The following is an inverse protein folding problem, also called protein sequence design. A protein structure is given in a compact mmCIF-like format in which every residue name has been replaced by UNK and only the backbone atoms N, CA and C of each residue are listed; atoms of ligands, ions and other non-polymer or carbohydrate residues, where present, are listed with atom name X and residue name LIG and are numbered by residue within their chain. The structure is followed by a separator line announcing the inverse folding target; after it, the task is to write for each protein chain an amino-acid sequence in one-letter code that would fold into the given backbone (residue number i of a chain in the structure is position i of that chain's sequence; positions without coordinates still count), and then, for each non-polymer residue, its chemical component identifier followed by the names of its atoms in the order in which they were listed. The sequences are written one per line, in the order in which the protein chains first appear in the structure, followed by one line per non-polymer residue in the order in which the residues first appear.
data_IF_602778335011
#
_entry.id   IF_602778335011
#
_cell.length_a   1.000
_cell.length_b   1.000
_cell.length_c   1.000
_cell.angle_alpha   90.00
_cell.angle_beta   90.00
_cell.angle_gamma   90.00
#
_symmetry.space_group_name_H-M   'P 1'
#
loop_
_entity.id
_entity.type
_entity.pdbx_description
1 polymer ?
#
# COMPACT_ATOMS: atom_id res chain seq x y z
N UNK A 1 14.62 -33.97 -16.21
CA UNK A 1 13.91 -33.10 -15.64
C UNK A 1 14.03 -31.88 -14.32
N UNK A 2 14.00 -31.29 -15.48
CA UNK A 2 14.39 -29.45 -14.22
C UNK A 2 13.87 -28.32 -15.77
N UNK A 3 12.97 -28.39 -16.22
CA UNK A 3 12.48 -27.11 -17.07
C UNK A 3 10.77 -27.04 -16.67
N UNK A 4 10.35 -27.85 -16.66
CA UNK A 4 8.69 -28.26 -15.78
C UNK A 4 8.12 -27.56 -14.27
N UNK A 5 9.37 -27.41 -13.95
CA UNK A 5 8.85 -27.22 -12.25
C UNK A 5 9.79 -25.92 -12.17
N UNK A 6 10.49 -25.40 -13.04
CA UNK A 6 10.73 -23.56 -12.60
C UNK A 6 9.15 -22.54 -13.19
N UNK A 7 8.11 -23.25 -14.16
CA UNK A 7 7.07 -22.45 -14.92
C UNK A 7 5.60 -22.73 -13.79
N UNK A 8 5.68 -24.01 -12.90
CA UNK A 8 4.52 -23.90 -11.48
C UNK A 8 4.24 -22.44 -10.71
N UNK A 9 3.25 -22.22 -11.00
CA UNK A 9 2.81 -21.23 -10.61
C UNK A 9 3.63 -19.34 -10.63
N UNK A 10 4.35 -20.06 -12.09
CA UNK A 10 4.18 -18.46 -12.82
C UNK A 10 3.60 -17.59 -13.06
N UNK A 11 2.56 -17.99 -13.44
CA UNK A 11 0.72 -17.18 -13.78
C UNK A 11 0.43 -16.47 -12.98
N UNK A 12 0.55 -17.44 -11.78
CA UNK A 12 0.58 -16.89 -10.21
C UNK A 12 1.22 -15.95 -9.81
N UNK A 13 2.27 -15.78 -9.77
CA UNK A 13 3.21 -14.81 -9.33
C UNK A 13 3.08 -13.91 -10.45
N UNK A 14 2.98 -13.94 -11.92
CA UNK A 14 2.84 -12.59 -13.02
C UNK A 14 1.26 -12.04 -12.34
N UNK A 15 0.61 -12.64 -11.99
CA UNK A 15 -0.93 -11.81 -11.25
C UNK A 15 -0.70 -11.51 -10.44
N UNK A 16 -0.11 -11.59 -9.47
CA UNK A 16 0.65 -11.58 -7.97
C UNK A 16 1.34 -9.73 -8.40
N UNK A 17 2.28 -10.13 -9.26
CA UNK A 17 3.24 -8.81 -9.43
C UNK A 17 2.50 -7.79 -10.56
N UNK A 18 1.61 -8.21 -11.15
CA UNK A 18 0.87 -7.31 -12.04
C UNK A 18 -0.18 -6.31 -11.29
N UNK A 19 -0.35 -7.08 -9.71
CA UNK A 19 -1.56 -6.55 -9.11
C UNK A 19 -1.05 -5.53 -8.13
N UNK A 20 -0.02 -6.05 -7.56
CA UNK A 20 0.81 -4.91 -6.80
C UNK A 20 1.45 -3.84 -7.81
N UNK A 21 2.13 -4.02 -8.91
CA UNK A 21 2.57 -2.62 -9.94
C UNK A 21 1.28 -1.44 -10.07
N UNK A 22 0.17 -2.41 -10.16
CA UNK A 22 -1.15 -1.37 -10.81
C UNK A 22 -1.45 -0.92 -9.43
N UNK A 23 -1.17 -1.46 -8.24
CA UNK A 23 -1.49 -0.60 -6.76
C UNK A 23 -0.47 0.78 -6.48
N UNK A 24 0.70 0.14 -6.76
CA UNK A 24 2.30 1.22 -6.73
C UNK A 24 1.99 2.30 -7.91
N UNK A 25 1.17 2.27 -8.71
CA UNK A 25 1.18 3.13 -9.72
C UNK A 25 -0.19 4.36 -9.34
N UNK A 26 -0.98 3.52 -9.76
CA UNK A 26 -2.07 4.08 -8.61
C UNK A 26 -1.90 4.96 -7.65
N UNK A 27 -1.06 4.58 -6.65
CA UNK A 27 -0.63 5.57 -5.22
C UNK A 27 0.16 6.37 -6.26
N UNK A 28 1.22 6.14 -6.98
CA UNK A 28 1.97 7.16 -7.35
C UNK A 28 1.67 8.50 -8.22
N UNK A 29 0.14 8.11 -8.82
CA UNK A 29 -0.89 8.70 -9.66
C UNK A 29 -1.94 9.51 -8.65
N UNK A 30 -2.40 9.13 -7.33
CA UNK A 30 -2.75 9.69 -6.33
C UNK A 30 -2.10 11.09 -5.46
N UNK A 31 -0.33 10.04 -5.46
CA UNK A 31 0.34 11.35 -4.82
C UNK A 31 0.46 12.68 -5.78
N UNK A 32 0.37 12.47 -7.24
CA UNK A 32 0.93 13.89 -7.96
C UNK A 32 1.90 13.59 -8.37
N UNK A 33 2.88 12.35 -8.30
CA UNK A 33 4.04 11.60 -9.05
C UNK A 33 4.15 11.30 -10.29
N UNK A 34 2.78 10.73 -10.56
CA UNK A 34 2.58 10.24 -12.10
C UNK A 34 1.51 10.59 -12.76
N UNK A 35 1.45 11.10 -13.93
CA UNK A 35 0.26 11.23 -14.81
C UNK A 35 0.25 10.25 -15.85
N UNK A 36 -1.14 9.98 -16.05
CA UNK A 36 -1.47 8.88 -17.48
C UNK A 36 -2.18 9.36 -18.33
N UNK A 37 -1.77 9.96 -19.22
CA UNK A 37 -1.72 10.70 -20.45
C UNK A 37 -3.05 9.90 -21.35
N UNK A 38 -3.86 10.38 -21.66
CA UNK A 38 -5.19 9.58 -23.02
C UNK A 38 -4.61 9.13 -23.70
N UNK A 39 -3.29 8.42 -24.24
CA UNK A 39 -2.64 7.53 -24.83
C UNK A 39 -1.75 6.35 -23.63
N UNK A 40 -2.27 6.35 -22.61
CA UNK A 40 -1.76 5.84 -21.96
C UNK A 40 -0.28 5.38 -21.91
N UNK A 41 0.17 6.37 -21.97
CA UNK A 41 1.72 6.99 -21.95
C UNK A 41 1.55 7.82 -20.14
N UNK A 42 2.73 7.20 -19.62
CA UNK A 42 3.12 7.78 -18.21
C UNK A 42 4.51 8.53 -17.73
N UNK A 43 3.62 10.00 -17.49
CA UNK A 43 4.94 11.31 -17.32
C UNK A 43 5.00 11.27 -15.88
N UNK A 44 6.36 11.50 -15.73
CA UNK A 44 6.69 11.94 -13.97
C UNK A 44 6.51 13.57 -14.40
N UNK A 45 5.60 13.74 -13.33
CA UNK A 45 5.12 15.07 -13.30
C UNK A 45 5.97 15.55 -11.88
N UNK A 46 6.61 14.94 -10.76
CA UNK A 46 7.01 15.51 -9.73
C UNK A 46 7.85 14.54 -8.95
N UNK A 47 9.34 15.02 -8.16
CA UNK A 47 9.83 13.76 -7.93
C UNK A 47 9.44 13.31 -6.71
N UNK A 48 9.29 12.15 -5.91
CA UNK A 48 8.78 11.75 -4.91
C UNK A 48 9.31 12.65 -3.91
N UNK A 49 7.86 13.29 -3.07
CA UNK A 49 7.98 14.36 -2.09
C UNK A 49 8.55 13.15 -0.90
N UNK A 50 9.59 12.82 -0.10
CA UNK A 50 10.43 12.97 1.41
C UNK A 50 9.31 13.15 2.24
N UNK A 51 8.14 14.04 2.06
CA UNK A 51 6.75 14.68 2.94
C UNK A 51 6.33 13.52 3.31
N UNK A 52 6.37 12.98 4.99
CA UNK A 52 5.86 12.33 4.95
C UNK A 52 4.37 11.85 5.21
N UNK A 53 4.00 10.70 4.50
CA UNK A 53 3.02 10.19 3.80
C UNK A 53 1.54 10.53 4.93
N UNK A 54 2.15 11.05 6.19
CA UNK A 54 1.25 11.67 7.04
C UNK A 54 1.46 13.23 7.44
N UNK A 55 0.33 14.16 7.20
CA UNK A 55 0.45 15.38 7.75
C UNK A 55 0.57 15.42 9.08
N UNK A 56 1.13 16.28 10.05
CA UNK A 56 1.69 16.82 11.66
C UNK A 56 -0.20 16.09 12.10
N UNK A 57 -0.78 16.91 11.26
CA UNK A 57 -2.62 15.98 12.16
C UNK A 57 -2.72 15.26 12.25
N UNK A 58 -3.01 14.32 11.19
CA UNK A 58 -2.97 13.10 11.11
C UNK A 58 -1.71 12.29 11.74
N UNK A 59 -0.46 12.38 12.15
CA UNK A 59 0.60 12.05 13.07
C UNK A 59 -0.18 12.10 14.62
N UNK A 60 -0.72 13.35 14.27
CA UNK A 60 -1.12 13.71 16.01
C UNK A 60 -2.77 12.79 16.07
N UNK A 61 -3.28 12.47 14.70
CA UNK A 61 -4.63 11.84 15.40
C UNK A 61 -4.00 10.25 15.57
N UNK A 62 -3.05 10.04 15.25
CA UNK A 62 -2.46 8.31 14.73
C UNK A 62 -1.90 8.20 16.53
N UNK A 63 -1.10 9.24 17.28
CA UNK A 63 -0.80 9.34 18.64
C UNK A 63 -1.73 9.09 19.94
N UNK A 64 -2.79 10.13 19.23
CA UNK A 64 -4.48 10.00 20.21
C UNK A 64 -4.60 8.92 20.29
N UNK A 65 -4.98 8.49 18.87
CA UNK A 65 -5.87 7.03 18.70
C UNK A 65 -4.51 6.15 19.74
N UNK A 66 -3.98 6.23 19.57
CA UNK A 66 -2.63 4.92 20.40
C UNK A 66 -3.07 5.10 22.31
N UNK A 67 -3.39 6.60 22.38
CA UNK A 67 -3.20 6.65 24.23
C UNK A 67 -4.63 6.17 24.40
N UNK A 68 -5.85 6.65 23.38
CA UNK A 68 -7.43 5.86 23.45
C UNK A 68 -7.06 4.22 23.86
N UNK A 69 -6.46 3.58 22.92
CA UNK A 69 -6.38 2.22 22.83
C UNK A 69 -5.14 1.60 23.86
N UNK A 70 -4.02 2.75 24.90
CA UNK A 70 -3.37 2.12 25.63
C UNK A 70 -4.17 0.83 26.75
N UNK A 71 -5.47 1.34 27.12
CA UNK A 71 -5.72 0.46 28.28
C UNK A 71 -5.88 -0.78 27.82
N UNK A 72 -5.73 -1.11 26.40
CA UNK A 72 -6.76 -2.69 25.94
C UNK A 72 -5.31 -3.35 25.55
N UNK A 73 -5.18 -4.55 25.66
CA UNK A 73 -4.31 -5.67 25.24
C UNK A 73 -4.12 -5.39 23.32
N UNK A 74 -3.23 -6.19 22.79
CA UNK A 74 -3.39 -6.06 21.09
C UNK A 74 -4.51 -6.66 20.46
N UNK A 75 -4.63 -7.39 20.87
CA UNK A 75 -6.12 -8.51 20.78
C UNK A 75 -7.40 -8.06 21.22
N UNK A 76 -7.38 -7.36 21.96
CA UNK A 76 -9.04 -6.26 22.05
C UNK A 76 -8.73 -5.38 20.64
N UNK A 77 -8.20 -4.45 20.92
CA UNK A 77 -7.67 -3.41 19.98
C UNK A 77 -8.03 -4.07 18.92
N UNK A 78 -7.37 -5.28 18.03
CA UNK A 78 -7.34 -5.70 16.65
C UNK A 78 -9.26 -6.02 16.61
N UNK A 79 -9.69 -6.26 17.32
CA UNK A 79 -11.45 -6.64 17.79
C UNK A 79 -11.82 -5.22 17.32
N UNK A 80 -11.65 -4.12 18.03
CA UNK A 80 -12.48 -2.93 18.05
C UNK A 80 -11.99 -2.17 16.45
N UNK A 81 -10.91 -2.04 16.19
CA UNK A 81 -10.97 -1.74 14.77
C UNK A 81 -11.49 -2.73 13.40
N UNK A 82 -11.90 -3.62 14.10
CA UNK A 82 -12.85 -4.70 12.87
C UNK A 82 -11.94 -5.78 12.44
N UNK A 83 -10.44 -5.96 12.61
CA UNK A 83 -9.30 -6.55 11.54
C UNK A 83 -9.46 -7.62 12.76
N UNK A 84 -10.15 -8.78 11.61
CA UNK A 84 -10.62 -10.31 12.50
C UNK A 84 -10.18 -11.32 12.45
N UNK A 85 -8.65 -11.33 11.40
CA UNK A 85 -8.00 -12.06 11.70
C UNK A 85 -6.16 -11.39 11.63
N UNK A 86 -5.09 -11.81 12.30
CA UNK A 86 -4.01 -11.51 12.09
C UNK A 86 -2.83 -12.70 11.63
#
# INVERSE_FOLDING_TARGET
MGEKERIYGLDERIAEYRGLTNTSLQHAVDMGVLQVGDNLSVNVVSDWTNDPMCSSDQLKAASKLGLLLEPFDVPTVYRMIGVKKL
#
